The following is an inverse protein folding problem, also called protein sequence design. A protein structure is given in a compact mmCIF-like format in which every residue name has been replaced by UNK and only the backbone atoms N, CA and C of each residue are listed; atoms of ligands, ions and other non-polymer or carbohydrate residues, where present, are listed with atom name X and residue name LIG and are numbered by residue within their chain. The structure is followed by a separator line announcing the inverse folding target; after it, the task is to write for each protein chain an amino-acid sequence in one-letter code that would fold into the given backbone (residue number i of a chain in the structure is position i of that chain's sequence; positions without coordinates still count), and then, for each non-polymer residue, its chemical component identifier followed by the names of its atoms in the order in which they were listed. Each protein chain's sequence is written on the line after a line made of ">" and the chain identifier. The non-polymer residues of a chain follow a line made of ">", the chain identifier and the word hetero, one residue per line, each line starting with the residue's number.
data_IF_751079795810
#
_entry.id   IF_751079795810
#
_cell.length_a   1.000
_cell.length_b   1.000
_cell.length_c   1.000
_cell.angle_alpha   90.00
_cell.angle_beta   90.00
_cell.angle_gamma   90.00
#
_symmetry.space_group_name_H-M   'P 1'
#
loop_
_entity.id
_entity.type
_entity.pdbx_description
1 polymer ?
#
# COMPACT_ATOMS: atom_id res chain seq x y z
N UNK A 1 1.11 -25.07 -24.83
CA UNK A 1 0.77 -23.97 -23.38
C UNK A 1 2.18 -23.14 -23.35
N UNK A 2 2.85 -23.79 -24.17
CA UNK A 2 4.68 -22.83 -23.86
C UNK A 2 4.92 -22.06 -24.76
N UNK A 3 3.98 -21.65 -25.55
CA UNK A 3 4.05 -19.96 -26.22
C UNK A 3 3.27 -19.28 -25.39
N UNK A 4 2.58 -19.51 -24.70
CA UNK A 4 1.81 -18.86 -23.75
C UNK A 4 2.95 -18.15 -22.36
N UNK A 5 3.55 -19.02 -22.17
CA UNK A 5 4.43 -18.88 -21.14
C UNK A 5 6.03 -18.18 -21.77
N UNK A 6 6.57 -18.02 -23.06
CA UNK A 6 7.48 -17.53 -23.58
C UNK A 6 7.14 -16.39 -23.78
N UNK A 7 5.35 -15.68 -23.76
CA UNK A 7 5.33 -14.53 -23.66
C UNK A 7 5.13 -13.82 -22.90
N UNK A 8 5.21 -14.44 -21.17
CA UNK A 8 5.35 -14.36 -19.96
C UNK A 8 6.54 -13.73 -19.90
N UNK A 9 7.76 -14.51 -19.96
CA UNK A 9 9.26 -14.39 -20.18
C UNK A 9 9.67 -13.50 -20.84
N UNK A 10 9.48 -13.10 -22.54
CA UNK A 10 9.46 -11.49 -23.08
C UNK A 10 9.26 -10.50 -22.67
N UNK A 11 8.79 -10.27 -21.73
CA UNK A 11 8.85 -8.95 -21.00
C UNK A 11 10.03 -8.44 -21.18
N UNK A 12 10.27 -6.95 -22.10
CA UNK A 12 11.99 -6.73 -21.60
C UNK A 12 12.09 -5.77 -20.05
N UNK A 13 12.76 -6.94 -19.38
CA UNK A 13 13.02 -6.54 -18.50
C UNK A 13 14.73 -6.36 -18.23
N UNK A 14 14.53 -4.86 -18.40
CA UNK A 14 15.98 -4.67 -18.57
C UNK A 14 16.58 -4.71 -17.21
N UNK A 15 17.00 -6.20 -16.86
CA UNK A 15 18.45 -6.35 -15.88
C UNK A 15 19.80 -5.75 -15.94
N UNK A 16 19.78 -4.01 -15.60
CA UNK A 16 20.59 -3.55 -15.74
C UNK A 16 21.64 -4.34 -14.56
N UNK A 17 23.29 -4.15 -14.84
CA UNK A 17 24.02 -4.85 -13.90
C UNK A 17 24.04 -4.60 -12.35
N UNK A 18 23.28 -5.60 -11.24
CA UNK A 18 23.21 -5.29 -10.23
C UNK A 18 24.59 -4.08 -9.42
N UNK A 19 23.88 -3.07 -9.23
CA UNK A 19 24.75 -1.83 -9.22
C UNK A 19 24.21 -1.31 -7.69
N UNK A 20 24.94 -1.57 -6.40
CA UNK A 20 24.43 -1.16 -5.24
C UNK A 20 23.93 0.09 -4.93
N UNK A 21 24.36 1.36 -6.20
CA UNK A 21 23.63 2.75 -6.32
C UNK A 21 22.06 2.33 -6.74
N UNK A 22 21.56 1.34 -7.79
CA UNK A 22 20.09 1.17 -8.17
C UNK A 22 19.48 1.17 -7.18
N UNK A 23 20.00 0.19 -6.60
CA UNK A 23 19.36 -0.58 -4.96
C UNK A 23 18.45 0.59 -3.87
N UNK A 24 20.26 1.44 -3.90
CA UNK A 24 19.89 2.81 -3.42
C UNK A 24 19.08 3.78 -3.61
N UNK A 25 19.28 3.83 -5.05
CA UNK A 25 17.83 5.07 -5.36
C UNK A 25 16.73 4.21 -5.81
N UNK A 26 16.09 3.15 -5.73
CA UNK A 26 14.77 2.21 -5.34
C UNK A 26 14.21 2.54 -4.19
N UNK A 27 14.94 2.20 -3.29
CA UNK A 27 14.71 2.42 -2.03
C UNK A 27 14.54 3.83 -1.55
N UNK A 28 15.13 4.58 -1.82
CA UNK A 28 15.06 6.32 -1.34
C UNK A 28 13.79 6.71 -2.09
N UNK A 29 13.67 6.40 -3.49
CA UNK A 29 12.61 6.64 -4.11
C UNK A 29 10.88 5.86 -3.41
N UNK A 30 11.48 4.78 -2.98
CA UNK A 30 9.88 3.99 -1.86
C UNK A 30 9.93 4.51 -1.33
N UNK A 31 10.85 5.27 -0.72
CA UNK A 31 10.76 5.73 0.63
C UNK A 31 9.96 7.17 0.74
N UNK A 32 10.31 7.77 -0.40
CA UNK A 32 9.54 9.30 -0.85
C UNK A 32 8.30 9.46 -1.24
N UNK A 33 8.13 8.36 -2.04
CA UNK A 33 7.04 7.60 -2.61
C UNK A 33 5.83 7.47 -1.36
N UNK A 34 6.40 6.55 -0.37
CA UNK A 34 5.88 6.18 0.64
C UNK A 34 5.33 7.46 1.06
N UNK A 35 6.13 8.25 1.71
CA UNK A 35 5.83 9.66 2.35
C UNK A 35 4.69 10.16 1.75
N UNK A 36 4.65 10.27 0.55
CA UNK A 36 3.78 10.93 -0.63
C UNK A 36 2.79 10.46 0.27
N UNK A 37 2.42 9.38 -0.21
CA UNK A 37 1.03 8.39 0.04
C UNK A 37 0.96 8.64 1.53
N UNK A 38 1.65 8.49 2.95
CA UNK A 38 1.01 8.52 3.97
C UNK A 38 0.46 10.43 4.08
N UNK A 39 1.54 11.08 3.73
CA UNK A 39 0.80 12.53 3.73
C UNK A 39 -1.04 12.31 3.28
N UNK A 40 -1.21 12.06 1.88
CA UNK A 40 -2.17 11.93 1.48
C UNK A 40 -3.55 11.08 2.44
N UNK A 41 -2.88 9.91 2.53
CA UNK A 41 -3.49 9.58 4.17
C UNK A 41 -4.18 10.29 5.18
N UNK A 42 -3.06 10.77 5.50
CA UNK A 42 -3.29 12.09 6.72
C UNK A 42 -3.86 13.07 6.75
N UNK A 43 -4.27 13.41 5.11
CA UNK A 43 -4.95 14.47 4.69
C UNK A 43 -5.97 14.04 4.39
N UNK A 44 -6.72 12.82 4.28
CA UNK A 44 -7.81 12.29 3.82
C UNK A 44 -8.28 11.71 5.01
N UNK A 45 -7.71 11.40 6.28
CA UNK A 45 -8.62 10.68 7.36
C UNK A 45 -9.67 11.62 7.98
N UNK A 46 -10.86 11.72 8.29
CA UNK A 46 -11.57 12.14 8.99
C UNK A 46 -12.08 11.61 10.29
N UNK A 47 -11.86 10.23 10.43
CA UNK A 47 -12.06 9.31 11.41
C UNK A 47 -11.46 9.49 12.59
N UNK A 48 -12.49 8.67 13.43
CA UNK A 48 -11.80 8.85 15.20
C UNK A 48 -11.03 8.17 15.58
N UNK A 49 -10.11 7.51 14.62
CA UNK A 49 -9.24 6.11 14.45
C UNK A 49 -7.73 5.90 14.16
N UNK A 50 -6.98 7.49 13.89
CA UNK A 50 -5.78 7.68 13.85
C UNK A 50 -5.10 7.02 14.51
N UNK A 51 -4.37 6.54 13.78
CA UNK A 51 -2.98 5.79 14.66
C UNK A 51 -1.53 6.17 14.25
N UNK A 52 -0.41 6.85 14.72
CA UNK A 52 0.68 7.14 14.44
C UNK A 52 1.70 6.01 14.01
N UNK A 53 1.12 5.02 14.44
CA UNK A 53 1.96 3.44 14.06
C UNK A 53 1.21 2.81 12.84
N UNK A 54 0.24 3.57 12.49
CA UNK A 54 -0.61 3.10 11.28
C UNK A 54 0.31 3.12 9.57
N UNK A 55 0.36 5.02 9.74
CA UNK A 55 1.45 5.59 8.80
C UNK A 55 2.66 5.70 9.07
N UNK A 56 3.12 5.23 9.73
CA UNK A 56 4.44 4.29 9.68
C UNK A 56 4.72 3.35 9.20
N UNK A 57 3.59 2.43 9.47
CA UNK A 57 3.91 1.08 9.32
C UNK A 57 3.54 1.09 7.27
N UNK A 58 2.67 2.10 6.77
CA UNK A 58 2.51 2.49 5.65
C UNK A 58 3.96 2.56 4.51
N UNK A 59 4.60 3.92 5.38
CA UNK A 59 6.24 4.15 4.55
C UNK A 59 6.87 2.53 4.59
N UNK A 60 7.16 2.15 5.85
CA UNK A 60 7.78 0.86 6.25
C UNK A 60 7.48 -0.50 5.10
N UNK A 61 6.02 -0.66 5.11
CA UNK A 61 5.80 -1.47 4.09
C UNK A 61 5.92 -1.63 2.85
N UNK A 62 6.27 -0.18 2.29
CA UNK A 62 6.14 0.46 0.86
C UNK A 62 7.91 0.01 0.47
N UNK A 63 8.69 0.52 1.37
CA UNK A 63 10.55 -0.01 1.49
C UNK A 63 10.43 -1.36 1.38
N UNK A 64 10.00 -2.14 2.21
CA UNK A 64 9.97 -3.66 2.57
C UNK A 64 10.16 -4.32 1.28
N UNK A 65 8.75 -3.66 0.59
CA UNK A 65 8.29 -4.09 -0.40
C UNK A 65 8.83 -4.11 -1.86
N UNK A 66 9.24 -2.68 -1.56
CA UNK A 66 10.41 -2.48 -2.85
C UNK A 66 11.73 -3.38 -2.78
N UNK A 67 12.07 -3.39 -1.39
CA UNK A 67 13.66 -4.37 -1.29
C UNK A 67 13.33 -5.63 -2.09
N UNK A 68 12.30 -6.01 -1.67
CA UNK A 68 11.71 -7.55 -1.61
C UNK A 68 11.88 -7.97 -3.05
N UNK A 69 10.96 -7.18 -3.94
CA UNK A 69 10.78 -6.63 -5.54
C UNK A 69 12.13 -6.46 -6.03
N UNK A 70 13.27 -5.72 -5.86
CA UNK A 70 14.57 -5.38 -5.81
C UNK A 70 15.35 -7.02 -5.89
N UNK A 71 15.06 -7.36 -4.72
CA UNK A 71 16.10 -8.82 -4.58
C UNK A 71 15.60 -10.21 -5.33
N UNK A 72 13.93 -10.02 -5.70
CA UNK A 72 13.43 -11.18 -6.46
C UNK A 72 13.95 -11.09 -7.83
N UNK A 73 14.30 -9.47 -8.12
CA UNK A 73 14.78 -9.38 -10.10
C UNK A 73 13.94 -9.88 -11.44
N UNK A 74 14.08 -10.73 -11.45
CA UNK A 74 13.30 -11.25 -12.79
C UNK A 74 12.47 -12.35 -12.97
N UNK A 75 11.89 -13.00 -11.42
CA UNK A 75 11.29 -14.12 -11.09
C UNK A 75 9.86 -13.63 -10.63
N UNK A 76 9.55 -13.01 -11.51
CA UNK A 76 8.00 -12.89 -11.37
C UNK A 76 7.48 -13.88 -10.50
N UNK A 77 7.23 -15.24 -10.98
CA UNK A 77 6.83 -16.06 -9.95
C UNK A 77 7.52 -16.11 -8.61
N UNK A 78 8.37 -16.02 -8.37
CA UNK A 78 8.63 -16.28 -6.65
C UNK A 78 8.48 -14.67 -6.42
N UNK A 79 8.47 -13.73 -6.99
CA UNK A 79 7.86 -12.37 -6.55
C UNK A 79 6.38 -12.88 -5.97
N UNK A 80 5.64 -13.14 -6.76
CA UNK A 80 3.60 -13.76 -6.18
C UNK A 80 4.00 -14.69 -5.63
N UNK A 81 4.63 -15.88 -5.39
CA UNK A 81 4.76 -17.22 -4.78
C UNK A 81 5.65 -16.00 -2.76
N UNK A 82 6.03 -15.71 -3.15
CA UNK A 82 6.26 -14.91 -1.39
C UNK A 82 4.84 -14.27 -1.04
N UNK A 83 4.42 -13.48 -1.80
CA UNK A 83 3.24 -12.37 -1.18
C UNK A 83 1.87 -13.41 -1.30
N UNK A 84 2.08 -14.57 -1.96
CA UNK A 84 1.01 -15.60 -1.26
C UNK A 84 1.34 -15.92 -0.09
N UNK A 85 2.51 -16.46 0.07
CA UNK A 85 2.90 -17.30 1.25
C UNK A 85 3.04 -16.74 2.43
N UNK A 86 2.71 -15.22 2.55
CA UNK A 86 2.67 -14.32 3.65
C UNK A 86 1.57 -13.88 3.69
N UNK A 87 0.79 -13.76 2.57
CA UNK A 87 -1.08 -13.83 3.14
C UNK A 87 -1.25 -15.09 3.72
N UNK A 88 -0.92 -15.67 3.43
CA UNK A 88 -1.55 -17.40 4.15
C UNK A 88 -1.02 -17.40 5.87
N UNK A 89 0.34 -17.19 5.74
CA UNK A 89 0.80 -16.97 7.18
C UNK A 89 -0.01 -16.34 7.83
N UNK A 90 -0.35 -15.50 8.37
CA UNK A 90 -1.43 -14.86 9.64
C UNK A 90 -2.81 -13.96 9.09
N UNK A 91 -4.10 -14.19 9.09
CA UNK A 91 -4.77 -13.31 9.55
C UNK A 91 -6.08 -13.99 10.46
N UNK A 92 -5.46 -13.69 11.68
CA UNK A 92 -6.05 -13.33 13.08
C UNK A 92 -6.43 -12.45 13.83
N UNK A 93 -5.92 -11.26 13.06
CA UNK A 93 -6.57 -9.98 13.37
C UNK A 93 -7.25 -8.94 12.48
N UNK A 94 -7.99 -8.70 12.75
CA UNK A 94 -9.16 -7.77 11.78
C UNK A 94 -9.05 -6.59 11.62
N UNK A 95 -8.35 -6.01 10.32
CA UNK A 95 -7.61 -4.83 10.51
C UNK A 95 -9.68 -4.19 10.01
N UNK A 96 -9.57 -3.26 11.04
CA UNK A 96 -10.39 -2.84 11.64
C UNK A 96 -11.41 -1.62 10.86
N UNK A 97 -10.74 -1.28 9.82
CA UNK A 97 -11.26 -0.33 8.84
C UNK A 97 -10.95 -0.33 7.29
N UNK A 98 -11.96 -0.62 6.31
CA UNK A 98 -11.78 -1.14 5.29
C UNK A 98 -10.83 -0.05 4.42
N UNK A 99 -10.98 1.12 4.66
CA UNK A 99 -9.71 2.06 3.92
C UNK A 99 -8.73 1.94 4.24
N UNK A 100 -7.91 1.46 5.61
CA UNK A 100 -6.76 1.33 5.91
C UNK A 100 -6.29 0.12 4.86
N UNK A 101 -6.96 -0.86 4.68
CA UNK A 101 -6.69 -2.01 3.92
C UNK A 101 -6.40 -1.88 2.08
N UNK A 102 -7.14 -0.69 1.92
CA UNK A 102 -6.73 -0.13 0.29
C UNK A 102 -5.77 0.71 0.42
N UNK A 103 -5.03 1.14 1.43
CA UNK A 103 -3.92 2.28 1.19
C UNK A 103 -2.74 1.07 1.32
N UNK A 104 -3.01 0.15 2.18
CA UNK A 104 -1.26 -0.70 2.10
C UNK A 104 -1.80 -1.49 0.86
N UNK A 105 -3.01 -1.84 0.25
CA UNK A 105 -2.78 -2.58 -1.20
C UNK A 105 -1.90 -1.04 -2.00
N UNK A 106 -2.08 0.14 -2.09
CA UNK A 106 -1.90 1.24 -2.54
C UNK A 106 0.03 1.24 -2.46
N UNK A 107 0.04 0.92 -1.39
CA UNK A 107 1.49 0.86 -0.89
C UNK A 107 2.42 -0.09 -1.26
N UNK A 108 1.52 -1.38 -0.95
CA UNK A 108 2.10 -2.28 -2.44
C UNK A 108 2.74 -2.76 -3.63
N UNK A 109 1.65 -1.89 -4.31
CA UNK A 109 1.85 -1.62 -5.69
C UNK A 109 2.82 -0.75 -6.23
N UNK A 110 2.93 0.52 -5.21
CA UNK A 110 4.16 1.54 -5.45
C UNK A 110 5.48 0.94 -4.81
N UNK A 111 5.36 0.59 -4.03
CA UNK A 111 6.27 -0.47 -3.78
C UNK A 111 7.28 -1.48 -5.06
N UNK A 112 6.14 -2.38 -5.16
CA UNK A 112 6.46 -3.00 -6.70
C UNK A 112 6.96 -2.05 -7.88
N UNK A 113 6.29 -1.13 -7.71
CA UNK A 113 7.08 -0.39 -9.42
C UNK A 113 7.77 0.42 -8.84
N UNK A 114 8.91 0.69 -7.83
CA UNK A 114 9.45 1.36 -7.77
C UNK A 114 10.80 0.35 -7.41
N UNK A 115 10.77 -1.09 -6.66
CA UNK A 115 11.51 -2.02 -6.59
C UNK A 115 11.81 -2.93 -8.11
N UNK A 116 10.91 -2.65 -9.06
CA UNK A 116 11.55 -3.27 -10.34
C UNK A 116 12.03 -2.47 -11.36
N UNK A 117 12.41 -1.18 -10.98
CA UNK A 117 13.33 -0.04 -11.53
C UNK A 117 12.26 0.79 -12.72
N UNK A 118 11.18 0.47 -12.40
CA UNK A 118 10.08 1.37 -13.31
C UNK A 118 9.90 2.48 -12.67
N UNK A 119 10.48 3.50 -12.67
CA UNK A 119 10.85 4.95 -11.87
C UNK A 119 9.91 5.86 -12.13
N UNK A 120 9.63 5.53 -13.57
CA UNK A 120 8.19 6.64 -13.87
C UNK A 120 7.11 5.49 -14.11
N UNK A 121 6.40 4.80 -13.72
CA UNK A 121 5.48 4.33 -13.45
C UNK A 121 5.20 4.42 -11.97
N UNK A 122 6.16 3.82 -11.09
CA UNK A 122 6.16 4.09 -9.81
C UNK A 122 5.71 5.76 -9.50
N UNK A 123 5.78 6.86 -9.96
CA UNK A 123 5.66 7.99 -9.60
C UNK A 123 4.20 8.56 -10.42
N UNK A 124 3.96 8.01 -11.33
CA UNK A 124 2.62 8.00 -12.03
C UNK A 124 1.96 7.53 -11.13
N UNK A 125 1.98 6.21 -10.69
CA UNK A 125 1.41 5.17 -10.09
C UNK A 125 0.88 6.08 -8.96
N UNK A 126 1.63 6.31 -8.12
CA UNK A 126 1.64 7.43 -6.82
C UNK A 126 1.12 8.74 -6.67
N UNK A 127 1.14 9.51 -8.02
CA UNK A 127 -0.06 10.32 -8.75
C UNK A 127 -1.28 10.33 -8.83
N UNK A 128 -1.54 9.48 -9.85
CA UNK A 128 -3.21 9.00 -10.32
C UNK A 128 -3.51 8.37 -8.99
N UNK A 129 -2.63 6.96 -7.49
CA UNK A 129 -3.81 6.85 -6.79
C UNK A 129 -4.06 7.83 -5.33
N UNK A 130 -3.19 8.82 -5.58
CA UNK A 130 -3.14 10.36 -4.61
C UNK A 130 -4.43 10.70 -4.81
N UNK A 131 -4.76 11.02 -6.52
CA UNK A 131 -5.31 12.00 -6.89
C UNK A 131 -6.85 11.65 -6.46
N UNK A 132 -6.64 10.19 -6.87
CA UNK A 132 -7.88 9.46 -6.60
C UNK A 132 -8.19 9.45 -4.88
N UNK A 133 -7.77 9.38 -3.96
CA UNK A 133 -7.85 9.27 -2.95
C UNK A 133 -8.15 11.16 -2.51
N UNK A 134 -7.68 11.55 -3.05
CA UNK A 134 -8.30 12.68 -2.83
C UNK A 134 -9.68 13.45 -3.50
N UNK A 135 -10.08 12.57 -4.55
CA UNK A 135 -11.29 12.82 -5.10
C UNK A 135 -12.35 12.41 -4.61
N UNK A 136 -11.99 11.66 -3.90
CA UNK A 136 -13.04 10.59 -2.91
C UNK A 136 -13.40 10.95 -1.25
N UNK A 137 -12.19 11.94 -1.06
CA UNK A 137 -12.27 12.80 -0.03
C UNK A 137 -13.29 14.14 -0.46
N UNK A 138 -13.12 14.41 -1.23
CA UNK A 138 -13.48 15.95 -1.10
C UNK A 138 -15.43 15.75 -2.23
N UNK A 139 -15.52 14.21 -2.48
CA UNK A 139 -17.15 13.65 -3.32
C UNK A 139 -17.76 13.59 -1.94
N UNK A 140 -17.43 13.11 -0.48
CA UNK A 140 -17.97 12.43 0.26
C UNK A 140 -18.65 11.65 0.15
N UNK A 141 -18.30 10.52 -0.94
CA UNK A 141 -18.38 9.54 -1.03
C UNK A 141 -18.80 8.55 -0.40
N UNK A 142 -20.07 8.54 0.20
CA UNK A 142 -20.53 7.29 1.00
C UNK A 142 -20.69 7.72 2.73
N UNK A 143 -20.44 9.02 2.79
CA UNK A 143 -21.62 9.35 4.02
C UNK A 143 -23.02 8.91 4.26
N UNK A 144 -23.60 8.06 4.75
CA UNK A 144 -24.65 7.77 5.13
C UNK A 144 -24.58 8.03 6.28
N UNK A 145 -24.96 8.88 7.24
CA UNK A 145 -25.03 9.04 8.89
C UNK A 145 -26.23 8.96 9.38
N UNK A 146 -25.91 7.20 9.84
CA UNK A 146 -26.88 6.71 11.13
C UNK A 146 -26.28 7.46 12.08
N UNK A 147 -27.76 8.50 12.40
CA UNK A 147 -27.66 8.78 13.49
C UNK A 147 -27.74 8.22 14.96
N UNK A 148 -26.50 7.71 14.86
CA UNK A 148 -25.98 6.97 16.15
C UNK A 148 -26.13 7.30 17.65
N UNK A 149 -27.38 7.73 18.39
CA UNK A 149 -27.80 8.71 19.34
C UNK A 149 -27.29 7.77 20.52
N UNK A 150 -25.96 7.50 21.35
CA UNK A 150 -26.05 6.83 22.23
C UNK A 150 -26.64 7.46 23.49
N UNK A 151 -28.11 7.31 24.10
CA UNK A 151 -28.75 7.05 24.58
C UNK A 151 -28.14 6.51 26.55
N UNK A 152 -27.59 6.98 27.30
CA UNK A 152 -27.04 6.31 28.53
C UNK A 152 -27.56 6.49 29.16
N UNK A 153 -29.04 5.83 29.87
CA UNK A 153 -29.51 5.97 30.71
C UNK A 153 -28.52 5.43 32.38
N UNK A 154 -28.31 6.01 33.55
CA UNK A 154 -28.04 6.14 34.47
C UNK A 154 -29.22 6.40 35.25
N UNK A 155 -29.65 5.07 35.85
CA UNK A 155 -30.56 4.91 37.16
C UNK A 155 -29.91 5.08 38.34
N UNK A 156 -30.38 6.17 39.00
CA UNK A 156 -29.39 6.38 40.70
C UNK A 156 -30.94 5.72 41.36
N UNK A 157 -30.45 4.43 41.79
CA UNK A 157 -30.98 4.06 42.94
C UNK A 157 -31.30 4.68 44.28
N UNK A 158 -32.59 4.32 45.02
CA UNK A 158 -32.97 4.84 45.74
C UNK A 158 -32.50 3.96 47.32
N UNK A 159 -32.13 5.09 48.23
CA UNK A 159 -31.73 4.29 49.22
C UNK A 159 -32.42 3.36 50.30
#
# INVERSE_FOLDING_TARGET
>A
MDRLWQLLEDTPVSGGPFNAQTVLLSLLLAFVLGQVLAWVYYLTHCGLSYSRSYVQSLILITVVVSLVMTVIGNNIITAFGLMGALAIVRFRNVIKDTRDIAFIFCALVIGMAAGSHRYLTAILGTAVLSLIAIYLFFTDFGAHEPHNGFLRFSLRGPR
#
